data_IF_862143727303
#
_entry.id   IF_862143727303
#
_cell.length_a   1.000
_cell.length_b   1.000
_cell.length_c   1.000
_cell.angle_alpha   90.00
_cell.angle_beta   90.00
_cell.angle_gamma   90.00
#
_symmetry.space_group_name_H-M   'P 1'
#
loop_
_entity.id
_entity.type
_entity.pdbx_description
1 polymer ?
#
# COMPACT_ATOMS: atom_id res chain seq x y z
N UNK A 1 22.03 6.57 -2.43
CA UNK A 1 22.18 7.81 -1.28
C UNK A 1 21.17 8.58 -1.17
N UNK A 2 21.21 9.66 -2.43
CA UNK A 2 19.89 9.99 -1.95
C UNK A 2 18.47 9.72 -1.74
N UNK A 3 18.32 8.24 -2.38
CA UNK A 3 17.29 7.62 -1.60
C UNK A 3 17.66 7.03 -0.20
N UNK A 4 18.52 7.04 0.19
CA UNK A 4 18.50 6.68 1.55
C UNK A 4 17.99 7.99 2.48
N UNK A 5 18.51 8.77 2.22
CA UNK A 5 18.71 10.22 2.92
C UNK A 5 17.07 10.92 2.62
N UNK A 6 16.30 10.44 1.50
CA UNK A 6 15.14 11.20 1.30
C UNK A 6 13.93 10.31 2.29
N UNK A 7 14.39 8.70 2.36
CA UNK A 7 13.66 7.75 2.84
C UNK A 7 13.65 8.03 4.52
N UNK A 8 15.05 8.61 4.69
CA UNK A 8 14.86 8.92 6.52
C UNK A 8 14.12 10.47 6.81
N UNK A 9 14.16 10.95 5.85
CA UNK A 9 13.55 12.53 5.97
C UNK A 9 11.87 11.56 6.12
N UNK A 10 11.76 11.19 4.97
CA UNK A 10 10.14 10.83 5.19
C UNK A 10 9.40 10.04 6.50
N UNK A 11 10.44 9.01 6.71
CA UNK A 11 10.50 8.48 8.00
C UNK A 11 9.83 9.09 9.33
N UNK A 12 10.94 10.57 9.46
CA UNK A 12 10.79 11.24 10.66
C UNK A 12 9.32 12.12 9.94
N UNK A 13 8.98 12.69 9.06
CA UNK A 13 8.03 13.28 8.55
C UNK A 13 6.52 12.63 8.52
N UNK A 14 6.63 11.30 8.75
CA UNK A 14 5.34 10.57 9.61
C UNK A 14 5.65 9.88 10.40
N UNK A 15 6.49 10.09 11.65
CA UNK A 15 6.95 9.56 12.86
C UNK A 15 6.53 7.91 12.42
N UNK A 16 7.21 7.54 11.63
CA UNK A 16 7.58 6.02 11.50
C UNK A 16 8.65 5.10 12.41
N UNK A 17 8.59 4.31 13.46
CA UNK A 17 9.32 3.70 14.19
C UNK A 17 9.82 2.67 13.42
N UNK A 18 10.90 1.81 14.27
CA UNK A 18 11.82 0.72 13.23
C UNK A 18 10.64 -0.77 13.08
N UNK A 19 9.60 -0.62 14.15
CA UNK A 19 8.53 -1.45 14.42
C UNK A 19 7.75 -1.60 13.07
N UNK A 20 7.64 -0.33 12.20
CA UNK A 20 6.65 -0.48 11.18
C UNK A 20 7.21 -0.43 9.95
N UNK A 21 8.40 -0.63 9.67
CA UNK A 21 9.51 -0.95 8.58
C UNK A 21 10.10 -2.27 8.98
N UNK A 22 10.24 -3.04 8.15
CA UNK A 22 11.23 -4.36 7.79
C UNK A 22 11.44 -4.35 5.80
N UNK A 23 12.19 -5.02 6.32
CA UNK A 23 13.24 -5.63 4.96
C UNK A 23 12.47 -6.71 4.56
N UNK A 24 12.13 -7.21 3.63
CA UNK A 24 12.08 -8.26 2.80
C UNK A 24 13.31 -9.42 2.77
N UNK A 25 12.98 -10.99 2.49
CA UNK A 25 13.56 -11.74 2.09
C UNK A 25 14.58 -11.54 0.63
N UNK A 26 13.79 -10.41 -0.06
CA UNK A 26 14.08 -10.41 -1.52
C UNK A 26 14.97 -8.50 -1.60
N UNK A 27 14.64 -8.03 -0.31
CA UNK A 27 15.57 -6.84 -0.10
C UNK A 27 14.85 -5.74 0.20
N UNK A 28 13.36 -5.73 -0.50
CA UNK A 28 12.68 -4.58 -0.70
C UNK A 28 12.38 -4.12 0.81
N UNK A 29 12.26 -2.56 0.83
CA UNK A 29 11.69 -1.69 1.93
C UNK A 29 10.08 -2.37 1.94
N UNK A 30 9.76 -2.68 3.04
CA UNK A 30 8.03 -2.84 3.70
C UNK A 30 7.28 -2.05 4.62
N UNK A 31 6.89 -1.54 4.56
CA UNK A 31 5.53 -0.11 5.39
C UNK A 31 4.93 -1.61 6.21
N UNK A 32 4.35 -1.74 7.18
CA UNK A 32 3.35 -2.56 7.71
C UNK A 32 2.07 -1.82 8.05
N UNK A 33 0.69 -2.41 8.02
CA UNK A 33 -0.07 -1.74 7.74
C UNK A 33 -0.37 -0.38 8.84
N UNK A 34 -0.04 -0.46 10.20
CA UNK A 34 -0.16 0.25 11.10
C UNK A 34 0.70 1.35 10.78
N UNK A 35 1.71 1.34 9.87
CA UNK A 35 2.63 2.42 9.43
C UNK A 35 1.97 3.45 7.67
N UNK A 36 1.49 2.51 7.07
CA UNK A 36 0.25 3.19 6.35
C UNK A 36 -0.53 4.02 6.87
N UNK A 37 -0.87 3.40 8.16
CA UNK A 37 -1.96 3.74 8.53
C UNK A 37 -1.42 5.34 9.03
N UNK A 38 -0.86 5.08 9.58
CA UNK A 38 0.15 6.81 10.25
C UNK A 38 0.32 7.78 8.98
N UNK A 39 0.91 7.28 7.81
CA UNK A 39 1.38 8.04 6.70
C UNK A 39 -0.19 9.01 6.49
N UNK A 40 -1.31 7.89 6.28
CA UNK A 40 -2.67 8.13 5.42
C UNK A 40 -2.62 9.33 6.33
N UNK A 41 -3.06 9.67 8.00
CA UNK A 41 -3.44 10.12 8.91
C UNK A 41 -2.68 11.59 8.92
N UNK A 42 -1.33 11.51 8.29
CA UNK A 42 -0.66 12.71 9.01
C UNK A 42 -0.66 13.20 7.66
N UNK A 43 -0.47 12.46 6.49
CA UNK A 43 -0.80 13.76 5.60
C UNK A 43 -2.18 13.76 5.05
N UNK A 44 -2.50 13.45 5.92
CA UNK A 44 -4.88 13.84 5.45
C UNK A 44 -4.72 13.07 4.09
N UNK A 45 -4.69 12.05 3.70
CA UNK A 45 -5.07 11.25 2.41
C UNK A 45 -6.31 10.72 2.92
N UNK A 46 -7.55 11.56 1.85
CA UNK A 46 -8.79 10.99 2.05
C UNK A 46 -9.25 10.24 0.84
N UNK A 47 -9.72 9.00 0.84
CA UNK A 47 -9.48 7.98 0.00
C UNK A 47 -10.77 7.51 -0.54
N UNK A 48 -11.68 7.54 -1.59
CA UNK A 48 -12.53 6.75 -2.15
C UNK A 48 -12.70 5.40 -3.35
N UNK A 49 -13.45 4.49 -2.45
CA UNK A 49 -13.10 3.12 -3.50
C UNK A 49 -14.19 3.49 -4.31
N UNK A 50 -13.81 2.48 -5.38
CA UNK A 50 -14.90 1.94 -6.27
C UNK A 50 -14.59 0.42 -6.40
N UNK A 51 -15.53 -0.35 -6.56
CA UNK A 51 -15.31 -1.81 -6.95
C UNK A 51 -15.80 -2.03 -8.21
N UNK A 52 -14.83 -1.72 -9.13
CA UNK A 52 -14.65 -1.82 -10.39
C UNK A 52 -14.57 -3.67 -11.20
N UNK A 53 -14.42 -4.79 -11.14
CA UNK A 53 -14.01 -5.82 -11.36
C UNK A 53 -14.54 -6.85 -9.90
N UNK A 54 -15.66 -8.25 -10.18
CA UNK A 54 -15.86 -9.14 -9.22
C UNK A 54 -16.16 -10.08 -10.18
N UNK A 55 -15.09 -11.07 -10.08
CA UNK A 55 -15.56 -12.78 -11.26
C UNK A 55 -17.19 -12.94 -10.30
N UNK A 56 -17.65 -14.38 -10.73
CA UNK A 56 -18.68 -14.83 -10.67
C UNK A 56 -18.53 -15.37 -9.33
N UNK A 57 -16.84 -16.14 -9.08
CA UNK A 57 -16.70 -16.88 -8.44
C UNK A 57 -16.39 -16.26 -7.12
N UNK A 58 -16.37 -15.40 -7.15
CA UNK A 58 -15.98 -14.21 -6.48
C UNK A 58 -14.24 -14.13 -5.77
N UNK A 59 -13.44 -14.95 -7.02
CA UNK A 59 -12.14 -15.16 -6.44
C UNK A 59 -11.41 -13.95 -6.77
N UNK A 60 -11.77 -13.44 -8.44
CA UNK A 60 -11.17 -12.33 -9.00
C UNK A 60 -11.78 -11.02 -8.66
N UNK A 61 -11.23 -9.93 -8.15
CA UNK A 61 -12.03 -8.96 -7.58
C UNK A 61 -10.77 -7.73 -7.94
N UNK A 62 -11.25 -6.56 -8.67
CA UNK A 62 -10.34 -5.50 -8.57
C UNK A 62 -11.12 -3.76 -8.25
N UNK A 63 -10.37 -3.47 -7.07
CA UNK A 63 -11.19 -2.33 -6.50
C UNK A 63 -9.88 -1.05 -7.01
N UNK A 64 -10.75 0.24 -6.97
CA UNK A 64 -10.33 1.26 -7.84
C UNK A 64 -9.92 2.02 -6.44
N UNK A 65 -8.97 2.74 -5.89
CA UNK A 65 -8.92 3.62 -4.74
C UNK A 65 -8.37 5.19 -5.60
N UNK A 66 -9.76 6.21 -5.13
CA UNK A 66 -9.23 7.58 -5.79
C UNK A 66 -8.92 8.53 -4.10
N UNK A 67 -7.46 8.42 -4.17
CA UNK A 67 -6.52 9.10 -2.82
C UNK A 67 -6.59 10.52 -3.36
N UNK A 68 -6.88 11.34 -2.20
CA UNK A 68 -6.06 12.85 -2.23
C UNK A 68 -5.99 13.86 -0.98
N UNK A 69 -5.40 14.82 -1.64
CA UNK A 69 -5.02 15.62 -0.40
C UNK A 69 -5.37 16.68 -0.97
N UNK A 70 -5.03 17.92 0.11
CA UNK A 70 -5.13 19.26 -0.50
C UNK A 70 -5.16 19.57 -1.49
N UNK A 71 -3.22 19.30 -2.16
CA UNK A 71 -3.22 19.79 -3.60
C UNK A 71 -2.69 18.63 -4.34
N UNK A 72 -3.15 17.50 -4.03
CA UNK A 72 -3.09 16.32 -5.12
C UNK A 72 -3.90 15.16 -5.14
N UNK A 73 -4.45 14.95 -6.04
CA UNK A 73 -5.09 13.29 -6.06
C UNK A 73 -4.23 12.17 -7.04
N UNK A 74 -4.41 10.80 -6.74
CA UNK A 74 -4.12 9.83 -7.79
C UNK A 74 -4.98 8.86 -7.84
N UNK A 75 -5.14 7.61 -8.88
CA UNK A 75 -6.27 6.60 -8.98
C UNK A 75 -4.97 5.27 -8.37
N UNK A 76 -5.35 4.90 -7.62
CA UNK A 76 -4.56 3.30 -7.88
C UNK A 76 -5.73 2.24 -7.84
N UNK A 77 -5.24 0.76 -8.33
CA UNK A 77 -5.97 -0.27 -8.12
C UNK A 77 -5.26 -1.22 -7.54
N UNK A 78 -6.44 -1.87 -6.81
CA UNK A 78 -5.87 -3.37 -6.11
C UNK A 78 -6.50 -4.62 -6.56
N UNK A 79 -5.85 -5.75 -6.77
CA UNK A 79 -6.05 -6.38 -6.92
C UNK A 79 -6.10 -7.88 -6.11
N UNK A 80 -7.19 -8.92 -6.30
CA UNK A 80 -6.83 -10.17 -5.77
C UNK A 80 -6.93 -11.00 -6.61
N UNK A 81 -6.70 -12.46 -6.32
CA UNK A 81 -6.68 -13.51 -7.33
C UNK A 81 -6.10 -14.81 -6.57
N UNK A 82 -6.27 -15.93 -6.56
CA UNK A 82 -5.84 -17.08 -6.24
C UNK A 82 -4.72 -17.30 -6.49
N UNK A 83 -3.78 -16.55 -7.01
CA UNK A 83 -2.84 -16.48 -7.27
C UNK A 83 -1.74 -15.57 -6.10
N UNK A 84 -2.79 -14.38 -5.40
CA UNK A 84 -2.24 -13.83 -4.63
C UNK A 84 -2.49 -13.22 -3.77
N UNK A 85 -3.94 -14.47 -3.27
CA UNK A 85 -4.82 -13.90 -2.16
C UNK A 85 -4.98 -15.53 -1.44
N UNK A 86 -4.73 -15.92 -0.48
CA UNK A 86 -4.80 -17.19 0.09
C UNK A 86 -6.13 -17.36 1.18
N UNK A 87 -6.58 -16.28 1.29
CA UNK A 87 -7.60 -16.13 2.80
C UNK A 87 -9.23 -16.05 1.36
N UNK A 88 -10.15 -16.07 2.52
CA UNK A 88 -11.17 -15.90 2.17
C UNK A 88 -12.09 -14.30 1.99
N UNK A 89 -11.02 -13.30 2.19
CA UNK A 89 -11.36 -12.49 2.13
C UNK A 89 -10.62 -11.27 1.17
N UNK A 90 -11.19 -11.57 -0.29
CA UNK A 90 -10.29 -10.89 -1.65
C UNK A 90 -11.15 -9.69 -1.76
N UNK A 91 -12.15 -9.15 -1.26
CA UNK A 91 -12.31 -7.71 -1.55
C UNK A 91 -11.69 -7.09 -0.61
N UNK A 92 -11.56 -7.49 0.75
CA UNK A 92 -10.72 -6.75 1.75
C UNK A 92 -9.12 -6.65 1.14
N UNK A 93 -8.46 -7.54 1.01
CA UNK A 93 -7.38 -7.51 -0.07
C UNK A 93 -7.38 -6.63 -0.93
N UNK A 94 -8.38 -6.40 -2.12
CA UNK A 94 -8.10 -5.94 -3.19
C UNK A 94 -7.99 -4.37 -2.65
N UNK A 95 -8.86 -4.00 -1.34
CA UNK A 95 -9.12 -2.62 -1.33
C UNK A 95 -7.63 -2.35 -0.15
N UNK A 96 -6.80 -3.15 0.39
CA UNK A 96 -5.82 -3.02 1.56
C UNK A 96 -4.77 -2.84 0.07
N UNK A 97 -4.78 -3.12 -0.61
CA UNK A 97 -3.67 -3.04 -1.74
C UNK A 97 -3.49 -1.80 -2.59
N UNK A 98 -4.63 -1.69 -3.09
CA UNK A 98 -5.08 -0.01 -3.81
C UNK A 98 -4.73 0.90 -2.42
N UNK A 99 -5.43 0.72 -1.36
CA UNK A 99 -5.05 1.54 -0.21
C UNK A 99 -3.42 1.93 -0.22
N UNK A 100 -2.94 1.11 0.09
CA UNK A 100 -1.36 0.79 0.46
C UNK A 100 -0.61 1.59 -0.89
N UNK A 101 -1.16 1.09 -2.19
CA UNK A 101 -0.58 2.01 -3.40
C UNK A 101 -0.58 3.54 -3.35
N UNK A 102 -1.83 3.66 -3.27
CA UNK A 102 -2.66 5.45 -2.76
C UNK A 102 -1.53 5.92 -2.40
N UNK A 103 -1.46 5.38 -0.61
CA UNK A 103 -0.55 6.12 0.23
C UNK A 103 0.81 6.60 0.30
N UNK A 104 1.24 4.93 -0.43
CA UNK A 104 2.68 5.27 -0.98
C UNK A 104 3.19 6.63 -2.11
N UNK A 105 2.11 6.27 -2.96
CA UNK A 105 2.17 7.19 -4.43
C UNK A 105 1.96 8.34 -3.88
N UNK A 106 1.18 8.93 -3.16
CA UNK A 106 0.77 10.54 -2.99
C UNK A 106 1.98 10.74 -1.87
N UNK A 107 2.66 9.80 -0.94
CA UNK A 107 3.38 10.60 -0.14
C UNK A 107 5.21 10.34 -0.71
N UNK A 108 5.44 9.93 -1.64
CA UNK A 108 6.76 9.45 -2.20
C UNK A 108 7.10 8.23 -1.90
N UNK A 109 7.02 7.65 -1.27
CA UNK A 109 7.40 6.39 -0.75
C UNK A 109 7.68 5.25 -2.17
N UNK A 110 6.61 5.37 -2.82
CA UNK A 110 6.53 4.01 -3.82
C UNK A 110 7.81 4.42 -4.77
N UNK A 111 7.91 5.44 -5.27
CA UNK A 111 9.12 5.88 -6.23
C UNK A 111 10.45 5.98 -5.57
N UNK A 112 10.55 5.74 -4.44
CA UNK A 112 11.91 5.42 -3.42
C UNK A 112 11.92 3.89 -3.08
N UNK A 113 10.76 2.99 -4.13
CA UNK A 113 11.00 1.62 -3.69
C UNK A 113 10.20 0.68 -2.66
N UNK A 114 9.59 1.53 -2.03
CA UNK A 114 8.88 0.98 -0.72
C UNK A 114 7.55 0.55 -1.07
N UNK A 115 7.01 -0.72 -0.80
CA UNK A 115 5.61 -1.30 -0.75
C UNK A 115 5.32 -1.79 0.41
N UNK A 116 3.51 -1.59 0.34
CA UNK A 116 2.80 -1.94 2.05
C UNK A 116 3.45 -3.52 2.17
N UNK A 117 2.49 -3.68 3.25
CA UNK A 117 2.73 -5.21 3.72
C UNK A 117 1.98 -6.15 3.04
N UNK A 118 0.91 -5.66 2.84
CA UNK A 118 -0.37 -6.14 1.40
C UNK A 118 0.45 -6.95 0.52
N UNK A 119 0.85 -6.13 -0.18
CA UNK A 119 1.33 -5.86 -1.86
C UNK A 119 2.35 -7.24 -1.67
N UNK A 120 3.15 -7.03 -0.61
CA UNK A 120 4.24 -8.41 -0.77
C UNK A 120 4.08 -9.42 -0.23
N UNK A 121 2.73 -9.52 0.88
CA UNK A 121 2.88 -10.78 1.41
C UNK A 121 2.89 -12.22 0.56
N UNK A 122 2.62 -12.08 -0.40
CA UNK A 122 3.10 -13.22 -1.53
C UNK A 122 4.28 -13.91 -2.02
N UNK A 123 4.56 -12.51 -2.16
CA UNK A 123 6.28 -13.07 -2.35
C UNK A 123 6.78 -13.62 -1.09
N UNK A 124 6.80 -13.28 -0.06
CA UNK A 124 7.42 -13.25 1.28
C UNK A 124 7.18 -14.98 1.48
N UNK A 125 6.11 -15.61 1.25
CA UNK A 125 5.52 -16.95 1.20
C UNK A 125 6.07 -17.98 0.51
N UNK A 126 7.16 -17.37 -0.74
CA UNK A 126 7.21 -18.47 -1.46
C UNK A 126 9.09 -18.58 -1.52
#
# INVERSE_FOLDING_TARGET
MKNKELLKELYKKYNLTPEDIFKSPLGFTIITRSGIDKIQALAKIEINYSLEKVSDDNKYVVIKAIGHTKDKFIETYGESSPQNTRNQYPIAMAEKRAMSRCVLKLTGFYELGVYGEDEVNEIQKK
#
